data_IF_825840579552
#
_entry.id   IF_825840579552
#
_cell.length_a   1.000
_cell.length_b   1.000
_cell.length_c   1.000
_cell.angle_alpha   90.00
_cell.angle_beta   90.00
_cell.angle_gamma   90.00
#
_symmetry.space_group_name_H-M   'P 1'
#
loop_
_entity.id
_entity.type
_entity.pdbx_description
1 polymer ?
#
# COMPACT_ATOMS: atom_id res chain seq x y z
N UNK A 1 -8.38 8.11 8.05
CA UNK A 1 -7.95 6.83 7.45
C UNK A 1 -9.03 6.89 6.56
N UNK A 2 -8.60 7.06 5.41
CA UNK A 2 -9.46 7.02 4.13
C UNK A 2 -8.80 7.18 2.61
N UNK A 3 -7.77 7.06 3.00
CA UNK A 3 -7.02 7.53 1.45
C UNK A 3 -7.22 6.57 0.82
N UNK A 4 -6.90 5.23 0.90
CA UNK A 4 -7.18 3.76 0.00
C UNK A 4 -8.39 4.07 -0.72
N UNK A 5 -9.65 4.33 -0.24
CA UNK A 5 -11.16 4.47 -0.50
C UNK A 5 -11.21 5.83 -1.29
N UNK A 6 -10.53 6.62 -1.05
CA UNK A 6 -10.47 7.83 -1.99
C UNK A 6 -9.57 7.64 -3.14
N UNK A 7 -8.80 7.32 -3.24
CA UNK A 7 -8.03 6.55 -4.56
C UNK A 7 -8.25 5.56 -4.96
N UNK A 8 -9.46 4.55 -5.01
CA UNK A 8 -10.64 3.50 -5.09
C UNK A 8 -11.46 5.04 -6.54
N UNK A 9 -12.20 5.91 -5.62
CA UNK A 9 -12.75 6.59 -5.98
C UNK A 9 -12.53 7.46 -7.45
N UNK A 10 -10.90 7.82 -7.10
CA UNK A 10 -10.18 8.59 -8.07
C UNK A 10 -9.85 7.58 -9.34
N UNK A 11 -9.90 6.10 -9.03
CA UNK A 11 -9.59 5.22 -10.44
C UNK A 11 -11.30 5.11 -11.02
N UNK A 12 -12.10 4.85 -10.14
CA UNK A 12 -13.54 4.66 -10.39
C UNK A 12 -14.43 6.09 -11.25
N UNK A 13 -13.33 7.49 -11.36
CA UNK A 13 -14.00 8.08 -12.47
C UNK A 13 -14.86 8.20 -13.44
N UNK A 14 -16.40 8.88 -13.28
CA UNK A 14 -17.24 8.66 -14.28
C UNK A 14 -16.80 8.94 -15.66
N UNK A 15 -15.84 9.72 -15.61
CA UNK A 15 -15.01 10.24 -17.17
C UNK A 15 -13.60 9.77 -16.81
N UNK A 16 -13.28 8.71 -18.08
CA UNK A 16 -12.36 7.84 -18.28
C UNK A 16 -10.84 9.38 -18.05
N UNK A 17 -11.16 10.53 -18.52
CA UNK A 17 -10.44 11.58 -18.38
C UNK A 17 -9.74 11.91 -17.21
N UNK A 18 -10.62 12.20 -16.10
CA UNK A 18 -10.33 12.12 -14.82
C UNK A 18 -9.70 11.72 -13.80
N UNK A 19 -9.85 10.12 -14.80
CA UNK A 19 -8.71 9.05 -13.93
C UNK A 19 -7.35 9.60 -13.70
N UNK A 20 -6.85 9.04 -12.65
CA UNK A 20 -5.14 9.06 -12.64
C UNK A 20 -4.41 8.29 -13.74
N UNK A 21 -3.23 8.16 -13.76
CA UNK A 21 -2.66 7.43 -14.76
C UNK A 21 -2.14 6.33 -13.75
N UNK A 22 -2.45 5.23 -14.34
CA UNK A 22 -1.36 3.93 -13.30
C UNK A 22 -0.07 4.24 -12.50
N UNK A 23 0.80 5.32 -12.82
CA UNK A 23 2.26 5.91 -12.42
C UNK A 23 1.36 7.06 -11.09
N UNK A 24 0.33 7.05 -11.08
CA UNK A 24 -0.12 8.00 -10.38
C UNK A 24 -0.85 7.17 -8.98
N UNK A 25 -0.65 6.39 -9.59
CA UNK A 25 -2.43 5.33 -8.71
C UNK A 25 -1.10 4.76 -7.59
N UNK A 26 -0.12 3.99 -8.58
CA UNK A 26 0.78 3.23 -8.17
C UNK A 26 1.84 4.31 -7.04
N UNK A 27 2.32 5.58 -7.32
CA UNK A 27 3.10 6.31 -6.20
C UNK A 27 2.19 6.64 -4.60
N UNK A 28 0.61 6.76 -5.11
CA UNK A 28 -0.05 7.09 -3.71
C UNK A 28 -0.24 6.04 -3.33
N UNK A 29 -0.49 4.63 -4.03
CA UNK A 29 -0.07 3.35 -2.80
C UNK A 29 0.89 3.26 -2.40
N UNK A 30 1.92 3.70 -2.71
CA UNK A 30 3.32 3.33 -1.56
C UNK A 30 3.48 4.30 -0.76
N UNK A 31 2.92 5.41 -1.15
CA UNK A 31 2.28 6.50 -0.12
C UNK A 31 1.42 6.15 1.18
N UNK A 32 0.56 5.93 0.87
CA UNK A 32 -0.68 5.21 1.91
C UNK A 32 0.41 3.48 2.48
N UNK A 33 0.82 2.81 1.95
CA UNK A 33 1.79 1.39 2.69
C UNK A 33 2.90 2.18 3.51
N UNK A 34 3.34 3.37 2.90
CA UNK A 34 4.47 3.84 3.79
C UNK A 34 3.93 4.45 5.23
N UNK A 35 2.60 5.56 5.08
CA UNK A 35 2.13 6.05 5.76
C UNK A 35 1.67 5.01 7.11
N UNK A 36 0.85 3.68 6.63
CA UNK A 36 0.47 2.92 7.32
C UNK A 36 1.66 1.75 8.13
N UNK A 37 2.71 1.60 7.74
CA UNK A 37 3.48 1.10 7.88
C UNK A 37 4.31 1.94 9.24
N UNK A 38 5.06 3.38 8.82
CA UNK A 38 5.38 3.96 9.70
C UNK A 38 4.93 4.19 11.30
N UNK A 39 4.19 3.98 11.26
CA UNK A 39 2.92 3.89 12.71
C UNK A 39 3.23 2.55 13.62
N UNK A 40 3.85 1.26 12.79
CA UNK A 40 3.93 0.42 13.68
C UNK A 40 5.45 0.43 13.97
N UNK A 41 5.82 0.53 15.46
CA UNK A 41 7.40 0.46 15.85
C UNK A 41 7.57 -1.19 15.29
N UNK A 42 9.23 -0.96 14.31
CA UNK A 42 9.45 -2.57 13.86
C UNK A 42 9.93 -3.10 15.46
N UNK A 43 9.40 -3.93 15.46
CA UNK A 43 9.41 -4.84 16.57
C UNK A 43 9.94 -5.68 15.54
N UNK A 44 11.69 -5.80 15.71
CA UNK A 44 12.31 -6.55 15.50
C UNK A 44 11.96 -8.26 15.67
N UNK A 45 11.99 -8.71 15.11
CA UNK A 45 11.54 -10.39 15.80
C UNK A 45 12.59 -11.11 14.85
N UNK A 46 13.63 -11.09 14.51
CA UNK A 46 14.39 -12.47 14.37
C UNK A 46 14.23 -13.81 15.27
N UNK A 47 13.66 -14.39 14.35
CA UNK A 47 12.96 -15.67 14.42
C UNK A 47 13.94 -16.51 13.99
N UNK A 48 15.23 -16.99 13.70
CA UNK A 48 15.76 -17.86 13.21
C UNK A 48 15.44 -19.12 13.76
N UNK A 49 15.62 -20.58 12.88
CA UNK A 49 14.78 -21.45 13.00
C UNK A 49 14.21 -22.39 11.70
N UNK A 50 15.15 -22.60 11.31
CA UNK A 50 16.13 -24.16 10.75
C UNK A 50 15.49 -24.97 9.70
N UNK A 51 15.61 -25.47 8.81
CA UNK A 51 15.48 -26.62 7.88
C UNK A 51 14.66 -27.49 7.81
N UNK A 52 13.42 -28.20 8.17
CA UNK A 52 13.12 -29.65 8.35
C UNK A 52 13.38 -30.36 7.17
N UNK A 53 15.00 -31.06 6.89
CA UNK A 53 15.37 -32.10 6.49
C UNK A 53 15.07 -32.97 7.63
N UNK A 54 13.99 -34.04 6.86
CA UNK A 54 13.95 -35.53 7.18
C UNK A 54 12.52 -35.98 6.69
#
# INVERSE_FOLDING_TARGET
>A
MVQLLQLAIDCSAQHPDRRPSMSEVAARIDEIRRSSLGDRPATDSAGEGEEPSL
#
